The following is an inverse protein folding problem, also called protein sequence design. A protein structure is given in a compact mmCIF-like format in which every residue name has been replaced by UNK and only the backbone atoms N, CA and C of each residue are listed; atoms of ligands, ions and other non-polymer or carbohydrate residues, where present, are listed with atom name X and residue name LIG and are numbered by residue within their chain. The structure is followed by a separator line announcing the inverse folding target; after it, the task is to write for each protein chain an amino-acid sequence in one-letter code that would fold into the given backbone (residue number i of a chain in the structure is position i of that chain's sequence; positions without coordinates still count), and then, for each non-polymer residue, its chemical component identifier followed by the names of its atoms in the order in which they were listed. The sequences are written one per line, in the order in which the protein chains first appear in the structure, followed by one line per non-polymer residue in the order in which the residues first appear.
data_IF_932693128334
#
_entry.id   IF_932693128334
#
_cell.length_a   1.000
_cell.length_b   1.000
_cell.length_c   1.000
_cell.angle_alpha   90.00
_cell.angle_beta   90.00
_cell.angle_gamma   90.00
#
_symmetry.space_group_name_H-M   'P 1'
#
loop_
_entity.id
_entity.type
_entity.pdbx_description
1 polymer ?
#
# COMPACT_ATOMS: atom_id res chain seq x y z
N UNK A 1 -7.29 7.17 1.98
CA UNK A 1 -7.27 6.37 3.54
C UNK A 1 -8.18 5.66 3.78
N UNK A 2 -8.44 5.06 5.24
CA UNK A 2 -8.83 3.63 5.41
C UNK A 2 -10.46 4.29 6.09
N UNK A 3 -11.18 4.95 5.01
CA UNK A 3 -12.60 5.06 5.24
C UNK A 3 -13.34 4.40 5.72
N UNK A 4 -13.39 3.06 6.38
CA UNK A 4 -14.00 2.39 7.40
C UNK A 4 -13.54 2.68 8.77
N UNK A 5 -12.65 2.92 8.84
CA UNK A 5 -11.59 3.68 10.26
C UNK A 5 -12.09 4.82 10.44
N UNK A 6 -12.03 5.82 9.44
CA UNK A 6 -12.91 6.85 9.77
C UNK A 6 -14.15 7.39 9.64
N UNK A 7 -14.88 6.07 9.38
CA UNK A 7 -16.64 6.04 9.34
C UNK A 7 -16.68 5.74 11.31
N UNK A 8 -15.89 4.62 11.86
CA UNK A 8 -16.18 4.34 12.83
C UNK A 8 -15.69 5.16 14.19
N UNK A 9 -14.83 6.05 14.01
CA UNK A 9 -14.38 6.81 15.58
C UNK A 9 -15.72 7.83 14.95
N UNK A 10 -16.35 8.34 13.82
CA UNK A 10 -16.55 9.15 13.42
C UNK A 10 -18.05 9.36 13.91
N UNK A 11 -18.83 7.88 14.14
CA UNK A 11 -19.77 7.40 14.66
C UNK A 11 -19.74 7.26 15.81
N UNK A 12 -18.72 6.98 16.58
CA UNK A 12 -18.18 7.14 17.84
C UNK A 12 -17.56 8.31 18.70
N UNK A 13 -17.69 9.34 17.68
CA UNK A 13 -17.54 10.38 18.82
C UNK A 13 -18.82 11.26 18.73
N UNK A 14 -19.80 10.35 17.36
CA UNK A 14 -21.35 11.65 17.56
C UNK A 14 -21.81 10.75 18.55
N UNK A 15 -21.97 9.49 18.67
CA UNK A 15 -22.33 8.61 19.74
C UNK A 15 -22.00 8.88 21.44
N UNK A 16 -20.95 9.33 21.43
CA UNK A 16 -20.14 9.94 22.33
C UNK A 16 -20.87 10.58 23.73
N UNK A 17 -21.04 10.17 25.05
CA UNK A 17 -21.67 10.66 26.03
C UNK A 17 -20.67 11.02 27.38
N UNK A 18 -20.72 12.75 27.65
CA UNK A 18 -19.90 13.39 28.84
C UNK A 18 -20.85 12.05 30.28
N UNK A 19 -19.91 11.66 30.78
CA UNK A 19 -19.63 10.46 32.15
C UNK A 19 -19.54 11.39 33.39
N UNK A 20 -18.53 12.33 32.95
CA UNK A 20 -18.12 12.78 34.30
C UNK A 20 -16.88 14.11 33.86
N UNK A 21 -17.12 15.41 34.74
CA UNK A 21 -16.08 16.13 34.39
C UNK A 21 -14.86 16.07 35.13
N UNK A 22 -13.67 16.59 34.20
CA UNK A 22 -12.24 15.80 34.86
C UNK A 22 -11.89 17.28 35.69
N UNK A 23 -11.23 18.73 34.59
CA UNK A 23 -10.57 19.30 35.09
C UNK A 23 -10.09 20.30 34.02
N UNK A 24 -10.13 21.65 34.64
CA UNK A 24 -9.53 22.92 33.66
C UNK A 24 -8.82 23.22 34.07
N UNK A 25 -7.98 22.74 34.72
CA UNK A 25 -6.47 22.86 35.15
C UNK A 25 -5.90 22.27 33.95
N UNK A 26 -5.02 23.20 33.12
CA UNK A 26 -3.95 22.74 32.21
C UNK A 26 -2.80 21.71 32.64
N UNK A 27 -2.47 22.14 34.24
CA UNK A 27 -1.03 20.81 34.50
C UNK A 27 -1.53 19.59 35.13
N UNK A 28 -2.91 19.29 34.30
CA UNK A 28 -3.15 17.81 33.91
C UNK A 28 -3.28 17.41 32.90
N UNK A 29 -3.31 18.28 31.73
CA UNK A 29 -3.72 17.30 30.57
C UNK A 29 -2.91 16.83 29.95
N UNK A 30 -1.37 16.72 30.04
CA UNK A 30 -0.90 15.50 29.83
C UNK A 30 -0.99 13.83 30.08
N UNK A 31 -1.53 14.16 31.51
CA UNK A 31 -2.28 12.91 32.26
C UNK A 31 -3.19 11.85 31.10
N UNK A 32 -3.84 13.21 30.84
CA UNK A 32 -5.43 12.80 30.57
C UNK A 32 -4.92 12.57 29.08
N UNK A 33 -3.77 13.52 28.14
CA UNK A 33 -3.87 13.45 26.88
C UNK A 33 -4.55 14.33 25.59
N UNK A 34 -5.30 15.66 26.31
CA UNK A 34 -5.61 16.01 25.91
C UNK A 34 -5.26 17.95 26.08
N UNK A 35 -3.64 17.83 25.61
CA UNK A 35 -2.58 18.70 25.49
C UNK A 35 -3.74 19.51 23.69
N UNK A 36 -3.20 20.55 23.92
CA UNK A 36 -3.46 21.73 22.56
C UNK A 36 -2.38 20.66 21.72
N UNK A 37 -2.34 20.30 19.98
CA UNK A 37 -1.42 20.18 19.27
C UNK A 37 -0.11 20.63 19.14
N UNK A 38 -0.56 22.40 19.39
CA UNK A 38 0.39 22.58 19.70
C UNK A 38 1.66 22.70 20.78
N UNK A 39 1.48 22.42 21.94
CA UNK A 39 1.82 21.92 23.21
C UNK A 39 3.00 20.62 22.46
N UNK A 40 4.30 20.49 23.03
CA UNK A 40 5.45 19.93 23.43
C UNK A 40 4.95 18.65 23.83
N UNK A 41 5.24 17.49 23.45
CA UNK A 41 4.64 16.50 23.78
C UNK A 41 2.88 15.74 24.07
N UNK A 42 2.16 16.67 23.56
CA UNK A 42 1.07 16.34 23.11
C UNK A 42 0.58 15.02 22.22
N UNK A 43 -0.30 14.45 23.55
CA UNK A 43 -0.36 12.79 23.37
C UNK A 43 -1.43 12.54 22.78
N UNK A 44 -3.28 13.42 22.31
CA UNK A 44 -3.77 13.37 22.10
C UNK A 44 -4.18 13.28 20.25
N UNK A 45 -5.16 12.99 19.92
CA UNK A 45 -5.84 13.69 18.56
C UNK A 45 -6.63 14.05 18.42
N UNK A 46 -6.40 15.36 17.69
CA UNK A 46 -7.57 16.48 17.81
C UNK A 46 -8.51 16.05 16.35
N UNK A 47 -9.70 15.81 16.42
CA UNK A 47 -11.28 15.46 15.30
C UNK A 47 -11.59 16.99 14.86
N UNK A 48 -11.35 17.57 13.93
CA UNK A 48 -11.83 18.46 13.60
C UNK A 48 -13.13 18.59 12.53
N UNK A 49 -13.85 18.41 13.03
CA UNK A 49 -15.52 18.73 11.49
C UNK A 49 -15.50 19.79 11.39
N UNK A 50 -15.93 19.53 10.31
CA UNK A 50 -16.00 21.16 9.26
C UNK A 50 -17.01 20.76 7.78
N UNK A 51 -18.29 21.87 7.60
CA UNK A 51 -18.96 21.91 6.33
C UNK A 51 -18.17 22.98 5.74
N UNK A 52 -18.75 23.71 5.43
CA UNK A 52 -18.63 25.02 5.28
C UNK A 52 -17.67 26.18 6.08
N UNK A 53 -18.06 25.59 7.55
CA UNK A 53 -17.48 26.29 8.52
C UNK A 53 -17.06 24.94 9.82
N UNK A 54 -16.30 25.28 10.24
CA UNK A 54 -16.30 24.60 11.65
C UNK A 54 -17.40 23.67 12.34
N UNK A 55 -17.81 22.68 12.83
CA UNK A 55 -18.70 22.36 13.49
C UNK A 55 -18.33 21.95 14.82
N UNK A 56 -17.06 21.88 15.06
CA UNK A 56 -16.86 21.11 15.91
C UNK A 56 -15.14 20.30 15.89
N UNK A 57 -14.45 20.91 17.03
CA UNK A 57 -13.31 20.32 17.32
C UNK A 57 -12.66 19.93 18.58
N UNK A 58 -12.13 18.47 18.68
CA UNK A 58 -12.27 17.50 20.04
C UNK A 58 -11.04 17.09 19.91
N UNK A 59 -10.21 16.96 21.11
CA UNK A 59 -9.07 16.63 21.62
C UNK A 59 -9.46 15.31 21.78
N UNK A 60 -9.06 13.87 21.68
CA UNK A 60 -9.23 12.53 22.06
C UNK A 60 -8.08 12.14 22.81
N UNK A 61 -7.95 12.08 24.35
CA UNK A 61 -6.82 11.74 24.55
C UNK A 61 -6.47 10.42 25.27
N UNK A 62 -5.88 9.85 26.07
CA UNK A 62 -5.98 8.42 26.68
C UNK A 62 -7.28 7.75 27.02
N UNK A 63 -7.32 6.52 26.82
CA UNK A 63 -8.55 5.32 27.61
C UNK A 63 -7.89 5.96 29.47
N UNK A 64 -8.84 5.28 30.34
CA UNK A 64 -8.75 5.39 31.26
C UNK A 64 -7.99 3.96 31.54
N UNK A 65 -7.39 3.07 32.85
CA UNK A 65 -6.44 2.24 33.06
C UNK A 65 -7.52 1.19 32.93
N UNK A 66 -7.52 0.06 32.63
CA UNK A 66 -8.98 -0.69 32.44
C UNK A 66 -9.69 -0.90 31.64
N UNK A 67 -10.11 -0.05 31.04
CA UNK A 67 -11.37 0.46 30.37
C UNK A 67 -11.05 0.67 28.73
N UNK A 68 -11.35 0.29 28.13
CA UNK A 68 -11.48 0.62 26.97
C UNK A 68 -12.79 1.44 25.95
N UNK A 69 -13.77 1.55 26.71
CA UNK A 69 -15.15 2.13 26.66
C UNK A 69 -14.79 3.25 26.78
N UNK A 70 -13.73 4.17 27.07
CA UNK A 70 -13.88 5.28 27.94
C UNK A 70 -12.62 6.37 27.50
N UNK A 71 -13.00 7.62 26.68
CA UNK A 71 -11.71 8.27 26.83
C UNK A 71 -11.91 9.53 27.41
N UNK A 72 -10.56 9.82 27.86
CA UNK A 72 -10.70 11.69 27.95
C UNK A 72 -10.58 12.26 26.99
N UNK A 73 -11.38 13.35 27.17
CA UNK A 73 -11.78 14.55 25.36
C UNK A 73 -11.84 15.76 26.21
N UNK A 74 -11.36 16.43 25.30
CA UNK A 74 -11.41 18.06 25.79
C UNK A 74 -12.08 19.00 24.32
N UNK A 75 -12.95 20.16 24.18
CA UNK A 75 -12.84 20.59 23.04
C UNK A 75 -11.82 21.62 23.18
N UNK A 76 -11.51 21.60 21.66
CA UNK A 76 -9.60 22.37 21.78
C UNK A 76 -10.08 23.78 22.36
N UNK A 77 -11.01 24.80 22.09
CA UNK A 77 -10.97 26.04 22.49
C UNK A 77 -11.78 25.90 23.84
N UNK A 78 -11.98 25.01 24.43
CA UNK A 78 -12.75 24.88 26.07
C UNK A 78 -11.27 24.48 26.77
N UNK A 79 -11.22 25.29 28.12
CA UNK A 79 -10.35 24.76 29.57
C UNK A 79 -10.98 23.51 29.91
N UNK A 80 -12.43 22.74 30.09
CA UNK A 80 -12.72 22.02 30.33
C UNK A 80 -12.50 20.79 29.77
N UNK A 81 -11.43 19.77 30.88
CA UNK A 81 -11.38 17.95 30.06
C UNK A 81 -12.65 17.14 30.36
N UNK A 82 -12.94 16.58 29.86
CA UNK A 82 -14.15 15.25 30.14
C UNK A 82 -13.80 14.10 30.30
N UNK A 83 -14.14 13.46 30.82
CA UNK A 83 -14.34 11.47 30.66
C UNK A 83 -15.69 11.58 29.81
N UNK A 84 -15.41 10.86 28.62
CA UNK A 84 -16.73 9.99 27.36
C UNK A 84 -16.49 8.71 27.54
N UNK A 85 -17.92 7.90 27.76
CA UNK A 85 -17.85 7.05 26.89
C UNK A 85 -17.98 6.80 25.57
N UNK A 86 -16.92 6.17 24.94
CA UNK A 86 -16.70 6.05 23.38
C UNK A 86 -15.69 5.41 23.41
N UNK A 87 -15.69 4.54 22.20
CA UNK A 87 -14.26 3.70 21.67
C UNK A 87 -14.00 4.19 20.51
N UNK A 88 -12.67 4.88 20.74
CA UNK A 88 -12.20 5.33 19.53
C UNK A 88 -10.60 4.97 19.20
N UNK A 89 -10.60 4.59 17.78
CA UNK A 89 -9.56 4.06 16.83
C UNK A 89 -8.46 4.84 16.28
N UNK A 90 -7.65 5.70 17.10
CA UNK A 90 -7.23 7.15 16.18
C UNK A 90 -5.62 6.72 16.22
N UNK A 91 -5.39 6.24 15.18
CA UNK A 91 -3.10 6.22 15.09
C UNK A 91 -3.39 7.39 14.95
N UNK A 92 -1.83 7.94 15.65
CA UNK A 92 -1.27 9.03 15.65
C UNK A 92 -0.12 9.55 14.69
N UNK A 93 0.08 8.60 13.93
CA UNK A 93 0.65 8.89 12.30
C UNK A 93 -0.21 8.59 10.78
N UNK A 94 -0.20 9.42 10.15
CA UNK A 94 -0.75 9.80 9.07
C UNK A 94 -0.60 8.36 7.97
N UNK A 95 0.36 7.87 8.33
CA UNK A 95 0.64 6.41 7.66
C UNK A 95 -0.33 5.39 7.89
N UNK A 96 -0.77 5.38 9.80
CA UNK A 96 -1.67 4.36 9.73
C UNK A 96 -3.34 4.41 9.52
N UNK A 97 -3.56 6.02 8.80
CA UNK A 97 -4.94 6.12 8.15
C UNK A 97 -5.02 6.04 6.88
N UNK A 98 -3.60 5.21 6.33
CA UNK A 98 -3.95 5.15 4.44
C UNK A 98 -4.28 3.88 4.65
N UNK A 99 -5.21 3.55 3.85
CA UNK A 99 -5.81 1.84 3.37
C UNK A 99 -4.62 1.79 2.11
N UNK A 100 -3.91 0.64 3.20
CA UNK A 100 -2.48 0.28 2.64
C UNK A 100 -2.50 -0.93 1.23
N UNK A 101 -3.78 -1.78 1.59
CA UNK A 101 -4.23 -2.30 -0.20
C UNK A 101 -3.42 -1.44 -1.10
N UNK A 102 -2.95 -1.98 -2.45
CA UNK A 102 -2.38 -1.21 -3.55
C UNK A 102 -3.56 -2.08 -4.80
N UNK A 103 -2.85 -3.23 -4.51
CA UNK A 103 -3.06 -4.58 -5.64
C UNK A 103 -3.38 -5.84 -5.00
N UNK A 104 -4.42 -6.71 -5.33
CA UNK A 104 -4.17 -8.14 -5.29
C UNK A 104 -4.57 -9.14 -6.66
N UNK A 105 -3.58 -9.06 -7.30
CA UNK A 105 -3.24 -9.55 -8.53
C UNK A 105 -2.51 -11.33 -8.13
N UNK A 106 -2.87 -12.10 -8.49
CA UNK A 106 -2.39 -13.33 -8.65
C UNK A 106 -1.44 -13.28 -9.32
N UNK A 107 -0.47 -14.15 -8.91
CA UNK A 107 0.34 -14.85 -9.93
C UNK A 107 0.05 -15.41 -11.00
N UNK A 108 -0.69 -16.38 -10.94
CA UNK A 108 -1.80 -16.93 -11.60
C UNK A 108 -2.14 -16.57 -12.60
N UNK A 109 -2.28 -15.34 -12.78
CA UNK A 109 -3.20 -14.14 -13.78
C UNK A 109 -1.97 -13.47 -14.74
N UNK A 110 -1.03 -13.87 -14.24
CA UNK A 110 0.55 -13.38 -14.82
C UNK A 110 0.88 -13.95 -15.89
N UNK A 111 1.02 -13.22 -17.17
CA UNK A 111 1.39 -14.05 -18.57
C UNK A 111 2.83 -14.09 -18.80
N UNK A 112 3.27 -12.78 -18.24
CA UNK A 112 4.61 -12.20 -18.43
C UNK A 112 4.90 -10.76 -18.20
N UNK A 113 6.27 -10.54 -17.36
CA UNK A 113 7.01 -9.61 -16.63
C UNK A 113 7.92 -9.10 -17.32
N UNK A 114 8.29 -7.93 -17.97
CA UNK A 114 9.49 -7.46 -18.50
C UNK A 114 9.89 -6.04 -17.91
N UNK A 115 10.96 -5.98 -17.46
CA UNK A 115 11.30 -5.39 -16.13
C UNK A 115 12.99 -4.09 -16.89
N UNK A 116 12.75 -3.14 -17.58
CA UNK A 116 13.02 -1.95 -18.39
C UNK A 116 14.26 -1.34 -17.63
N UNK A 117 15.48 -1.39 -17.34
CA UNK A 117 16.75 -0.77 -16.87
C UNK A 117 17.05 0.78 -17.47
N UNK A 118 17.17 1.62 -17.54
CA UNK A 118 17.33 2.10 -18.34
C UNK A 118 18.83 2.40 -18.59
N UNK A 119 18.72 2.39 -20.02
CA UNK A 119 20.38 2.08 -20.13
C UNK A 119 21.38 1.10 -19.83
N UNK A 120 20.97 -0.13 -19.36
CA UNK A 120 21.56 -1.05 -18.67
C UNK A 120 20.56 -2.60 -19.40
N UNK A 121 19.61 -2.52 -19.74
CA UNK A 121 19.16 -3.93 -20.65
C UNK A 121 17.34 -4.11 -20.03
N UNK A 122 16.81 -5.15 -20.52
CA UNK A 122 15.36 -5.66 -20.19
C UNK A 122 16.03 -6.84 -19.41
N UNK A 123 14.64 -7.29 -18.11
CA UNK A 123 14.45 -8.72 -17.59
C UNK A 123 13.18 -8.96 -18.90
N UNK A 124 13.02 -10.03 -19.38
CA UNK A 124 12.12 -10.26 -19.72
C UNK A 124 11.73 -11.87 -19.17
N UNK A 125 10.60 -12.53 -18.60
CA UNK A 125 9.81 -13.11 -18.06
C UNK A 125 8.59 -13.39 -18.62
N UNK A 126 8.42 -14.91 -19.22
CA UNK A 126 7.54 -15.41 -19.68
C UNK A 126 6.95 -16.86 -19.30
N UNK A 127 5.03 -16.85 -19.17
CA UNK A 127 5.15 -18.34 -19.20
C UNK A 127 5.59 -19.37 -20.02
N UNK A 128 5.83 -20.11 -20.13
CA UNK A 128 6.26 -21.72 -20.78
C UNK A 128 5.24 -21.49 -21.81
N UNK A 129 5.36 -22.07 -23.37
CA UNK A 129 4.64 -21.85 -24.30
C UNK A 129 3.66 -23.35 -23.98
N UNK A 130 2.64 -22.99 -23.86
CA UNK A 130 1.51 -24.52 -23.89
C UNK A 130 1.16 -25.57 -24.66
N UNK A 131 1.80 -26.53 -24.91
CA UNK A 131 1.74 -27.03 -26.14
C UNK A 131 0.38 -27.48 -25.68
N UNK A 132 -0.54 -27.66 -27.23
CA UNK A 132 -1.96 -27.78 -26.79
C UNK A 132 -2.37 -29.25 -26.73
N UNK A 133 -3.40 -28.86 -25.17
CA UNK A 133 -3.27 -30.39 -25.21
C UNK A 133 -4.07 -31.42 -25.87
N UNK A 134 -3.44 -32.76 -26.06
CA UNK A 134 -4.28 -33.47 -27.12
C UNK A 134 -5.00 -34.44 -26.88
N UNK A 135 -5.55 -34.73 -25.26
CA UNK A 135 -6.55 -34.91 -24.33
C UNK A 135 -6.95 -34.59 -23.38
N UNK A 136 -8.20 -34.66 -22.54
CA UNK A 136 -8.58 -34.29 -21.66
C UNK A 136 -7.88 -34.34 -20.56
N UNK A 137 -7.26 -35.31 -20.09
CA UNK A 137 -6.33 -36.16 -19.20
C UNK A 137 -5.19 -34.98 -18.94
N UNK A 138 -4.58 -35.07 -20.46
CA UNK A 138 -3.41 -34.14 -20.38
C UNK A 138 -3.70 -32.16 -20.53
N UNK A 139 -4.92 -32.24 -20.24
CA UNK A 139 -5.43 -30.46 -20.06
C UNK A 139 -5.75 -30.91 -18.62
N UNK A 140 -6.21 -31.55 -17.73
CA UNK A 140 -6.42 -31.94 -16.12
C UNK A 140 -4.54 -32.00 -15.74
N UNK A 141 -4.00 -32.68 -16.39
CA UNK A 141 -2.25 -32.53 -15.94
C UNK A 141 -1.74 -31.45 -15.43
N UNK A 142 -2.20 -30.69 -16.85
CA UNK A 142 -1.57 -29.56 -17.07
C UNK A 142 -1.87 -28.15 -16.38
N UNK A 143 -3.13 -28.63 -15.89
CA UNK A 143 -3.65 -27.32 -15.08
C UNK A 143 -3.47 -27.90 -13.58
N UNK A 144 -2.98 -29.14 -13.48
CA UNK A 144 -2.40 -29.48 -12.07
C UNK A 144 -1.02 -28.81 -11.99
N UNK A 145 -0.37 -28.79 -13.10
CA UNK A 145 1.05 -28.01 -13.31
C UNK A 145 1.32 -26.65 -13.23
N UNK A 146 0.27 -26.15 -13.60
CA UNK A 146 0.04 -24.57 -13.45
C UNK A 146 0.27 -24.04 -12.18
N UNK A 147 -0.29 -25.08 -11.37
CA UNK A 147 0.28 -24.01 -9.58
C UNK A 147 1.46 -23.88 -9.64
N UNK A 148 2.58 -24.74 -10.11
CA UNK A 148 4.08 -24.61 -10.33
C UNK A 148 4.62 -23.16 -11.13
N UNK A 149 4.57 -21.88 -10.23
CA UNK A 149 5.19 -20.77 -11.32
C UNK A 149 6.23 -20.45 -11.77
N UNK A 150 6.42 -21.55 -12.66
CA UNK A 150 7.97 -21.46 -13.76
C UNK A 150 7.76 -20.24 -14.52
N UNK A 151 7.75 -19.14 -15.01
CA UNK A 151 8.36 -18.55 -15.39
C UNK A 151 9.72 -19.02 -16.37
N UNK A 152 9.73 -18.70 -17.70
CA UNK A 152 11.08 -18.86 -18.29
C UNK A 152 11.74 -17.48 -18.22
N UNK A 153 13.19 -17.66 -18.46
CA UNK A 153 13.91 -16.25 -18.72
C UNK A 153 14.48 -16.13 -20.28
N UNK A 154 14.43 -15.06 -20.52
CA UNK A 154 15.00 -14.81 -21.51
C UNK A 154 16.20 -14.28 -21.89
N UNK A 155 17.04 -14.56 -22.45
CA UNK A 155 18.64 -14.18 -22.93
C UNK A 155 19.43 -14.01 -21.83
N UNK A 156 18.76 -15.91 -21.12
CA UNK A 156 20.43 -16.35 -19.93
C UNK A 156 21.47 -16.18 -21.23
N UNK A 157 22.61 -15.63 -20.35
CA UNK A 157 23.89 -16.01 -21.46
C UNK A 157 24.40 -17.41 -21.66
N UNK A 158 25.44 -17.63 -22.30
CA UNK A 158 25.73 -18.88 -22.52
C UNK A 158 26.66 -19.39 -21.65
N UNK A 159 26.17 -20.61 -21.01
CA UNK A 159 27.34 -21.00 -19.66
C UNK A 159 26.86 -20.99 -18.66
N UNK A 160 25.54 -19.93 -18.60
CA UNK A 160 24.86 -19.58 -17.25
C UNK A 160 23.76 -20.14 -16.79
N UNK A 161 23.12 -20.46 -15.90
CA UNK A 161 22.22 -21.22 -15.31
C UNK A 161 21.44 -20.24 -13.82
N UNK A 162 19.91 -20.61 -14.19
CA UNK A 162 19.38 -19.71 -13.05
C UNK A 162 19.66 -19.92 -11.56
N UNK A 163 19.60 -19.10 -9.93
CA UNK A 163 20.50 -19.75 -9.55
C UNK A 163 19.61 -20.76 -8.06
N UNK A 164 18.72 -20.73 -8.61
CA UNK A 164 17.60 -21.87 -8.32
C UNK A 164 16.37 -22.06 -9.05
N UNK A 165 15.57 -22.93 -8.98
CA UNK A 165 14.58 -23.46 -9.40
C UNK A 165 13.21 -22.57 -9.06
N UNK A 166 12.52 -21.31 -9.85
CA UNK A 166 11.62 -21.17 -9.40
C UNK A 166 12.10 -19.08 -8.66
N UNK A 167 13.63 -19.16 -9.19
CA UNK A 167 14.17 -17.62 -8.48
C UNK A 167 12.93 -16.50 -9.10
N UNK A 168 12.21 -17.02 -10.01
CA UNK A 168 11.26 -15.85 -11.00
C UNK A 168 9.49 -15.61 -10.38
N UNK A 169 9.79 -16.24 -9.68
CA UNK A 169 7.91 -17.05 -8.87
C UNK A 169 8.25 -15.40 -7.78
N UNK A 170 9.09 -14.76 -7.06
CA UNK A 170 9.20 -13.65 -6.48
C UNK A 170 8.91 -12.33 -7.06
N UNK A 171 9.53 -12.38 -8.74
CA UNK A 171 8.56 -11.43 -9.19
C UNK A 171 7.07 -11.66 -9.93
N UNK A 172 6.74 -12.91 -10.46
CA UNK A 172 5.49 -12.78 -10.48
C UNK A 172 4.28 -12.50 -9.22
N UNK A 173 4.95 -12.73 -8.30
CA UNK A 173 3.93 -12.39 -6.96
C UNK A 173 4.12 -11.01 -6.90
N UNK A 174 4.55 -10.55 -7.32
CA UNK A 174 4.96 -8.55 -6.56
C UNK A 174 3.92 -8.07 -6.68
N UNK A 175 2.56 -7.95 -7.30
CA UNK A 175 1.52 -7.87 -7.60
C UNK A 175 0.39 -8.17 -6.84
N UNK A 176 0.65 -9.03 -6.30
CA UNK A 176 -0.32 -10.07 -5.01
C UNK A 176 -0.13 -9.24 -3.60
N UNK A 177 -1.14 -9.44 -3.52
CA UNK A 177 -1.25 -8.65 -1.88
C UNK A 177 -0.13 -7.31 -1.77
N UNK A 178 -0.32 -6.67 -2.96
CA UNK A 178 0.58 -5.58 -2.92
C UNK A 178 0.05 -4.30 -1.36
N UNK A 179 1.00 -4.15 -0.92
CA UNK A 179 0.88 -3.49 0.34
C UNK A 179 2.03 -1.75 0.01
N UNK A 180 1.23 -0.32 0.63
CA UNK A 180 2.03 0.64 0.64
C UNK A 180 2.67 1.14 1.64
N UNK A 181 3.57 1.04 2.40
CA UNK A 181 4.03 1.70 3.58
C UNK A 181 3.87 3.48 3.79
N UNK A 182 4.09 4.07 2.51
CA UNK A 182 3.75 5.28 2.63
C UNK A 182 3.38 5.76 1.54
N UNK A 183 2.77 6.89 1.27
CA UNK A 183 2.39 7.82 -0.19
C UNK A 183 2.50 8.98 0.01
N UNK A 184 2.82 9.72 -1.17
CA UNK A 184 2.94 11.08 -1.35
C UNK A 184 2.70 12.06 -2.60
N UNK A 185 3.19 13.25 -2.93
CA UNK A 185 2.35 13.64 -4.38
C UNK A 185 3.69 13.34 -5.18
N UNK A 186 3.01 13.64 -6.33
CA UNK A 186 3.89 13.80 -7.62
C UNK A 186 5.48 14.85 -7.62
N UNK A 187 4.88 15.43 -6.80
CA UNK A 187 5.94 16.47 -6.18
C UNK A 187 7.65 16.01 -6.07
N UNK A 188 7.21 14.54 -5.24
CA UNK A 188 8.53 14.18 -4.41
C UNK A 188 9.41 13.42 -5.43
N UNK A 189 9.14 13.48 -6.47
CA UNK A 189 9.74 13.15 -7.65
C UNK A 189 10.63 14.32 -8.45
N UNK A 190 10.58 15.20 -8.31
CA UNK A 190 11.36 16.64 -8.56
C UNK A 190 10.41 16.52 -9.82
N UNK A 191 11.02 18.30 -10.60
CA UNK A 191 10.68 18.50 -11.99
C UNK A 191 10.95 17.83 -13.09
N UNK A 192 12.14 17.35 -12.66
CA UNK A 192 13.08 16.72 -14.17
C UNK A 192 13.26 15.21 -13.24
N UNK A 193 12.74 14.32 -13.46
CA UNK A 193 12.70 13.13 -12.50
C UNK A 193 13.66 12.15 -13.52
N UNK A 194 14.84 11.91 -12.84
CA UNK A 194 15.86 10.66 -13.93
C UNK A 194 14.54 9.93 -14.28
N UNK A 195 15.16 9.18 -15.34
CA UNK A 195 14.62 7.92 -16.19
C UNK A 195 14.14 6.66 -15.02
N UNK A 196 12.88 6.53 -14.88
CA UNK A 196 12.43 5.07 -14.00
C UNK A 196 12.96 3.51 -14.43
N UNK A 197 13.47 2.76 -13.64
CA UNK A 197 12.77 1.34 -13.92
C UNK A 197 11.64 1.04 -14.23
N UNK A 198 10.90 0.27 -15.25
CA UNK A 198 10.09 0.25 -15.24
C UNK A 198 9.57 -1.23 -15.48
N UNK A 199 8.43 -1.74 -14.55
CA UNK A 199 8.50 -3.09 -15.07
C UNK A 199 6.76 -3.20 -15.19
N UNK A 200 6.63 -4.01 -16.42
CA UNK A 200 5.32 -4.41 -17.37
C UNK A 200 5.14 -5.60 -16.94
N UNK A 201 3.84 -5.75 -16.41
CA UNK A 201 2.73 -7.05 -15.97
C UNK A 201 2.13 -7.13 -17.36
N UNK A 202 1.83 -8.42 -17.65
CA UNK A 202 0.65 -8.72 -18.59
C UNK A 202 -0.28 -9.59 -17.89
N UNK A 203 -1.12 -9.73 -17.91
CA UNK A 203 -2.08 -10.93 -17.49
C UNK A 203 -2.44 -11.62 -18.53
N UNK A 204 -2.91 -12.90 -18.31
CA UNK A 204 -3.43 -13.75 -19.67
C UNK A 204 -4.99 -13.16 -20.31
N UNK A 205 -5.40 -12.41 -19.27
CA UNK A 205 -7.07 -11.79 -19.92
C UNK A 205 -6.73 -10.48 -20.12
N UNK A 206 -5.57 -9.76 -20.41
CA UNK A 206 -5.22 -8.71 -21.47
C UNK A 206 -5.16 -7.66 -20.30
N UNK A 207 -5.01 -7.29 -19.06
CA UNK A 207 -4.60 -6.00 -18.37
C UNK A 207 -3.52 -5.97 -18.60
N UNK A 208 -3.05 -5.05 -18.15
CA UNK A 208 -1.53 -4.55 -18.22
C UNK A 208 -1.48 -3.77 -17.31
N UNK A 209 0.16 -4.04 -16.38
CA UNK A 209 -0.08 -2.66 -15.17
C UNK A 209 1.93 -2.44 -15.00
N UNK A 210 2.03 -1.43 -15.31
CA UNK A 210 3.29 -0.71 -15.22
C UNK A 210 3.33 0.39 -13.98
N UNK A 211 5.17 -0.58 -13.37
CA UNK A 211 5.47 0.16 -11.95
C UNK A 211 6.44 1.04 -12.68
N UNK A 212 6.67 2.11 -12.43
CA UNK A 212 7.63 2.78 -12.93
C UNK A 212 8.05 3.10 -11.70
N UNK A 213 9.98 2.61 -11.15
CA UNK A 213 10.28 3.12 -10.08
C UNK A 213 12.03 3.57 -10.35
N UNK A 214 11.25 4.77 -9.71
CA UNK A 214 12.91 5.89 -8.96
C UNK A 214 13.55 5.53 -8.33
N UNK A 215 14.56 5.37 -8.29
CA UNK A 215 15.36 5.34 -7.28
C UNK A 215 15.77 6.43 -6.40
N UNK A 216 15.60 7.36 -5.49
CA UNK A 216 15.85 8.42 -5.07
C UNK A 216 17.26 8.34 -4.03
N UNK A 217 17.38 9.00 -2.96
CA UNK A 217 18.59 9.11 -2.24
C UNK A 217 17.88 8.66 -0.53
N UNK A 218 16.72 8.43 -0.45
CA UNK A 218 15.80 8.22 1.10
C UNK A 218 14.68 7.17 0.53
N UNK A 219 15.11 6.53 -0.66
CA UNK A 219 14.54 5.23 -0.73
C UNK A 219 14.14 5.07 -2.47
N UNK A 220 13.37 3.87 -2.54
CA UNK A 220 12.41 3.88 -3.93
C UNK A 220 11.05 4.89 -3.69
N UNK A 221 10.66 5.26 -5.09
CA UNK A 221 9.30 5.50 -5.06
C UNK A 221 8.80 5.17 -6.43
N UNK A 222 7.58 4.59 -6.42
CA UNK A 222 7.00 3.63 -7.36
C UNK A 222 5.37 4.37 -7.79
N UNK A 223 5.14 4.59 -8.92
CA UNK A 223 3.65 4.80 -9.36
C UNK A 223 2.98 4.00 -9.84
N UNK A 224 1.79 3.31 -10.16
CA UNK A 224 1.29 2.28 -11.10
C UNK A 224 0.34 3.41 -12.06
N UNK A 225 0.43 2.28 -13.21
CA UNK A 225 -0.71 2.74 -14.63
C UNK A 225 -0.87 1.79 -14.95
N UNK A 226 -2.23 1.11 -15.48
CA UNK A 226 -2.88 0.21 -15.85
C UNK A 226 -3.61 0.25 -17.05
N UNK A 227 -3.75 -0.62 -18.07
CA UNK A 227 -4.26 0.05 -18.84
C UNK A 227 -4.69 -1.86 -19.76
N UNK A 228 -5.90 -2.04 -20.36
CA UNK A 228 -6.16 -3.10 -21.26
C UNK A 228 -7.88 -2.75 -21.82
N UNK A 229 -8.17 -3.50 -22.81
CA UNK A 229 -9.56 -3.52 -23.50
C UNK A 229 -10.77 -4.22 -22.89
N UNK A 230 -11.97 -3.93 -22.74
CA UNK A 230 -12.66 -4.67 -22.65
C UNK A 230 -13.20 -4.93 -20.78
N UNK A 231 -13.02 -5.78 -20.49
CA UNK A 231 -13.70 -6.55 -18.90
C UNK A 231 -11.49 -6.15 -18.43
N UNK A 232 -11.37 -6.33 -19.10
CA UNK A 232 -9.93 -5.26 -18.75
C UNK A 232 -9.30 -4.15 -18.34
N UNK A 233 -10.09 -3.39 -19.15
CA UNK A 233 -10.01 -2.36 -19.19
C UNK A 233 -11.07 -1.68 -18.26
N UNK A 234 -12.20 -1.96 -17.92
CA UNK A 234 -12.83 -1.67 -16.85
C UNK A 234 -11.85 -2.08 -15.27
N UNK A 235 -11.09 -2.95 -15.46
CA UNK A 235 -10.21 -3.06 -14.02
C UNK A 235 -9.07 -2.46 -14.52
N UNK A 236 -8.75 -1.96 -15.41
CA UNK A 236 -8.00 -0.95 -15.26
C UNK A 236 -7.94 0.23 -15.05
N UNK A 237 -9.11 1.09 -15.41
CA UNK A 237 -10.07 1.91 -14.81
C UNK A 237 -10.20 1.83 -13.53
N UNK A 238 -10.73 0.62 -13.33
CA UNK A 238 -10.68 1.09 -11.12
C UNK A 238 -9.45 0.82 -10.82
N UNK A 239 -8.36 0.23 -11.38
CA UNK A 239 -6.61 0.61 -10.57
C UNK A 239 -6.36 1.88 -10.95
N UNK A 240 -6.88 2.76 -11.93
CA UNK A 240 -6.26 3.81 -12.11
C UNK A 240 -6.85 5.18 -11.15
N UNK A 241 -8.05 4.48 -10.84
CA UNK A 241 -9.10 5.87 -10.12
C UNK A 241 -8.42 5.41 -8.69
N UNK A 242 -7.63 4.45 -8.54
CA UNK A 242 -7.39 4.08 -7.17
C UNK A 242 -6.10 4.59 -6.60
N UNK A 243 -4.97 4.44 -7.79
CA UNK A 243 -3.48 4.37 -7.72
C UNK A 243 -3.08 5.59 -8.73
N UNK A 244 -3.71 6.48 -9.33
CA UNK A 244 -3.45 7.38 -10.32
C UNK A 244 -3.59 8.37 -9.02
N UNK A 245 -2.45 9.48 -9.58
CA UNK A 245 -1.89 11.09 -8.64
C UNK A 245 -1.13 10.76 -7.70
N UNK A 246 -0.55 9.59 -7.48
CA UNK A 246 0.26 9.37 -5.93
C UNK A 246 1.47 8.51 -6.19
N UNK A 247 2.33 8.89 -5.75
CA UNK A 247 3.74 8.16 -5.80
C UNK A 247 3.94 7.57 -4.29
N UNK A 248 4.04 6.37 -4.47
CA UNK A 248 4.05 4.83 -3.14
C UNK A 248 5.78 4.89 -2.84
N UNK A 249 5.67 4.81 -1.64
CA UNK A 249 6.91 4.04 -0.88
C UNK A 249 6.37 2.67 -0.62
N UNK A 250 6.78 1.73 -1.20
CA UNK A 250 6.92 -0.20 -0.75
C UNK A 250 7.78 -0.57 0.16
N UNK A 251 7.39 -1.84 0.74
CA UNK A 251 8.20 -2.59 1.47
C UNK A 251 9.59 -2.93 0.90
N UNK A 252 10.66 -2.74 1.65
CA UNK A 252 11.89 -3.26 0.55
C UNK A 252 11.72 -4.87 0.04
N UNK A 253 10.77 -5.14 0.39
CA UNK A 253 11.15 -6.56 -0.31
C UNK A 253 10.19 -6.87 -1.94
N UNK A 254 9.08 -6.15 -1.85
CA UNK A 254 8.51 -5.88 -2.62
C UNK A 254 8.84 -4.78 -3.78
N UNK A 255 9.77 -3.63 -3.52
CA UNK A 255 10.41 -3.00 -4.27
C UNK A 255 11.66 -3.58 -5.16
N UNK A 256 12.38 -4.83 -4.24
CA UNK A 256 13.00 -5.18 -4.94
C UNK A 256 12.57 -6.12 -6.40
N UNK A 257 11.31 -6.35 -6.07
CA UNK A 257 10.76 -7.10 -7.24
C UNK A 257 10.29 -6.51 -8.52
N UNK A 258 10.10 -5.35 -8.32
CA UNK A 258 9.66 -4.52 -9.57
C UNK A 258 11.56 -4.15 -9.85
N UNK A 259 12.57 -4.47 -9.44
CA UNK A 259 13.53 -3.76 -10.00
C UNK A 259 14.50 -4.90 -10.31
N UNK A 260 14.26 -6.05 -10.04
CA UNK A 260 15.19 -7.11 -10.96
C UNK A 260 15.91 -7.02 -11.85
N UNK A 261 17.21 -7.71 -12.24
CA UNK A 261 18.07 -7.39 -13.19
C UNK A 261 18.21 -8.79 -13.56
N UNK A 262 18.78 -9.32 -14.71
CA UNK A 262 18.59 -10.45 -15.26
C UNK A 262 19.92 -10.94 -14.12
N UNK A 263 21.19 -10.44 -13.97
CA UNK A 263 22.32 -11.25 -13.06
C UNK A 263 21.70 -11.18 -11.67
N UNK A 264 20.65 -10.82 -11.07
CA UNK A 264 20.14 -11.36 -9.49
C UNK A 264 19.54 -13.15 -9.81
N UNK A 265 19.47 -13.16 -11.18
CA UNK A 265 18.64 -14.50 -11.11
C UNK A 265 19.51 -15.25 -11.17
N UNK A 266 20.88 -15.38 -11.84
CA UNK A 266 22.03 -16.62 -12.78
C UNK A 266 22.59 -17.08 -10.97
N UNK A 267 23.14 -17.56 -10.66
CA UNK A 267 23.92 -18.39 -9.95
C UNK A 267 25.61 -17.87 -9.87
N UNK A 268 25.69 -17.82 -8.92
CA UNK A 268 27.08 -17.08 -8.73
C UNK A 268 28.13 -17.10 -9.60
N UNK A 269 29.44 -16.96 -10.53
CA UNK A 269 30.47 -17.18 -10.99
C UNK A 269 31.26 -18.09 -9.54
#
# INVERSE_FOLDING_TARGET
ADVGRLRKNLLALAEARIVEEKTSNPGFYERLGVQDLADEGAGGVQLTLAAEQELASVIIGQAPSGSSDYSYARRAAEPTSWLIAGQFDLPKTGGEWLDRSLTDIPAERIESVTISHPGQGTLRLSRPARAPASSPDEAADSAASDSVLDFEVDGIPAGRELRYPGVTNSIAVALAELQLEDVTTRDALGSEPVKPVVARFVTTDGLVVEASAWKLADGTRITFLASGEGEAGKEADALNARLGGWVYTLPAYKTEQFTRRLTDLLAPK
#
